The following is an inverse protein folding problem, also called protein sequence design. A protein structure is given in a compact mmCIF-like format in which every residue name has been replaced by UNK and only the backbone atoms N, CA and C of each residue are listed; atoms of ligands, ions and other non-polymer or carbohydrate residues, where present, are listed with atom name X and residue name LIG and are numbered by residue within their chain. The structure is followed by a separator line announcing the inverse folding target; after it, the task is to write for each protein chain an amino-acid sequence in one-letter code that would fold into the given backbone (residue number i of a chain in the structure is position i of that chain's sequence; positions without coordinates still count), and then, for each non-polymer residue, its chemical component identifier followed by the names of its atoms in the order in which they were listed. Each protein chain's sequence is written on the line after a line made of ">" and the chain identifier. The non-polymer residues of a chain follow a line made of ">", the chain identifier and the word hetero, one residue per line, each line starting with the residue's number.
data_IF_022908158666
#
_entry.id   IF_022908158666
#
_cell.length_a   1.000
_cell.length_b   1.000
_cell.length_c   1.000
_cell.angle_alpha   90.00
_cell.angle_beta   90.00
_cell.angle_gamma   90.00
#
_symmetry.space_group_name_H-M   'P 1'
#
loop_
_entity.id
_entity.type
_entity.pdbx_description
1 polymer ?
#
# COMPACT_ATOMS: atom_id res chain seq x y z
N UNK A 1 10.61 8.72 -6.21
CA UNK A 1 11.56 8.54 -5.58
C UNK A 1 12.05 7.00 -5.73
N UNK A 2 13.48 6.96 -5.94
CA UNK A 2 13.79 5.53 -6.08
C UNK A 2 13.82 5.28 -4.67
N UNK A 3 14.41 4.17 -3.98
CA UNK A 3 14.42 3.12 -2.83
C UNK A 3 12.74 3.47 -1.84
N UNK A 4 11.63 4.02 -2.45
CA UNK A 4 10.63 4.31 -1.53
C UNK A 4 9.92 2.58 -1.08
N UNK A 5 9.58 1.77 -2.34
CA UNK A 5 9.34 0.73 -1.99
C UNK A 5 10.53 -0.52 -0.95
N UNK A 6 11.55 -0.40 -1.13
CA UNK A 6 12.27 -0.63 -0.05
C UNK A 6 12.23 -0.25 0.66
N UNK A 7 12.23 0.83 1.60
CA UNK A 7 11.35 1.51 2.86
C UNK A 7 10.45 0.91 3.19
N UNK A 8 9.34 0.58 2.38
CA UNK A 8 8.10 0.14 2.78
C UNK A 8 8.07 -1.26 3.12
N UNK A 9 8.44 -1.77 2.22
CA UNK A 9 9.01 -3.55 2.65
C UNK A 9 9.81 -3.23 4.13
N UNK A 10 10.82 -2.66 4.31
CA UNK A 10 11.50 -2.81 5.12
C UNK A 10 10.61 -2.18 6.36
N UNK A 11 9.92 -0.93 6.63
CA UNK A 11 8.58 -0.97 7.46
C UNK A 11 8.37 -2.05 7.95
N UNK A 12 7.16 -2.76 7.06
CA UNK A 12 6.42 -4.48 7.05
C UNK A 12 7.38 -5.15 7.74
N UNK A 13 8.43 -5.25 7.64
CA UNK A 13 9.47 -6.33 8.11
C UNK A 13 9.78 -5.96 9.65
N UNK A 14 10.16 -4.57 9.63
CA UNK A 14 10.75 -4.34 11.38
C UNK A 14 9.74 -5.16 12.36
N UNK A 15 8.54 -4.36 11.64
CA UNK A 15 7.06 -4.13 12.58
C UNK A 15 6.34 -5.27 12.61
N UNK A 16 7.07 -6.07 12.32
CA UNK A 16 5.71 -7.49 12.31
C UNK A 16 4.62 -7.14 11.18
N UNK A 17 4.59 -6.34 10.48
CA UNK A 17 3.22 -6.05 9.75
C UNK A 17 2.98 -6.96 8.71
N UNK A 18 2.27 -7.91 8.69
CA UNK A 18 1.69 -9.16 7.38
C UNK A 18 0.84 -8.28 6.56
N UNK A 19 1.59 -8.02 5.36
CA UNK A 19 0.77 -7.75 4.45
C UNK A 19 0.66 -9.05 3.51
N UNK A 20 -0.34 -9.36 2.59
CA UNK A 20 -0.28 -10.89 1.94
C UNK A 20 -0.28 -10.53 0.62
N UNK A 21 -0.94 -9.00 -0.06
CA UNK A 21 -0.69 -8.72 -0.90
C UNK A 21 -0.22 -6.58 -1.13
N UNK A 22 0.42 -6.89 -2.33
CA UNK A 22 1.27 -5.80 -2.63
C UNK A 22 1.03 -5.10 -4.29
N UNK A 23 0.51 -3.99 -4.83
CA UNK A 23 -0.39 -3.42 -6.17
C UNK A 23 0.20 -2.01 -5.86
N UNK A 24 1.38 -1.81 -6.98
CA UNK A 24 1.71 -1.03 -7.05
C UNK A 24 1.34 -0.16 -8.42
N UNK A 25 0.88 0.88 -8.90
CA UNK A 25 0.38 1.08 -9.95
C UNK A 25 0.97 2.68 -10.24
N UNK A 26 1.76 3.25 -11.09
CA UNK A 26 2.05 5.03 -11.65
C UNK A 26 0.89 5.80 -11.29
N UNK A 27 0.85 6.62 -11.27
CA UNK A 27 -0.25 7.40 -11.16
C UNK A 27 0.27 8.25 -12.45
N UNK A 28 -0.78 8.31 -13.95
CA UNK A 28 -0.66 8.98 -15.07
C UNK A 28 -0.26 10.61 -14.84
N UNK A 29 0.49 11.13 -15.49
CA UNK A 29 1.05 12.34 -15.76
C UNK A 29 1.63 12.82 -14.08
N UNK A 30 2.19 12.31 -13.46
CA UNK A 30 2.54 12.55 -11.79
C UNK A 30 3.87 11.42 -11.92
N UNK A 31 4.77 11.88 -10.80
CA UNK A 31 5.68 11.81 -10.30
C UNK A 31 5.66 10.65 -9.32
N UNK A 32 3.93 10.37 -9.24
CA UNK A 32 3.36 9.27 -7.52
C UNK A 32 2.93 7.83 -8.12
N UNK A 33 2.83 7.20 -7.44
CA UNK A 33 2.46 5.75 -7.76
C UNK A 33 1.24 5.54 -6.55
N UNK A 34 0.15 4.88 -6.78
CA UNK A 34 -0.98 4.60 -5.94
C UNK A 34 -0.14 2.89 -5.61
N UNK A 35 -0.04 2.83 -4.21
CA UNK A 35 -0.07 1.47 -3.35
C UNK A 35 -1.10 0.41 -3.14
N UNK A 36 -1.67 -0.11 -3.27
CA UNK A 36 -2.59 -0.90 -2.48
C UNK A 36 -2.05 -1.95 -1.38
N UNK A 37 -2.52 -1.98 -0.49
CA UNK A 37 -1.93 -3.49 0.31
C UNK A 37 -2.99 -3.76 1.32
N UNK A 38 -3.35 -5.32 0.65
CA UNK A 38 -3.81 -6.12 1.25
C UNK A 38 -3.62 -6.46 2.74
N UNK A 39 -3.85 -6.58 4.12
CA UNK A 39 -4.05 -6.90 5.18
C UNK A 39 -4.88 -7.31 6.18
N UNK A 40 -4.20 -8.28 7.12
CA UNK A 40 -5.19 -8.57 7.90
C UNK A 40 -6.25 -7.75 8.80
N UNK A 41 -7.54 -7.92 8.69
CA UNK A 41 -8.78 -6.84 9.41
C UNK A 41 -7.63 -6.07 10.87
N UNK A 42 -7.05 -6.92 11.65
CA UNK A 42 -6.69 -6.60 12.71
C UNK A 42 -5.76 -5.84 12.73
N UNK A 43 -4.57 -5.82 11.68
CA UNK A 43 -3.67 -5.20 11.71
C UNK A 43 -3.92 -3.71 10.96
N UNK A 44 -4.92 -3.47 10.25
CA UNK A 44 -5.10 -2.53 9.17
C UNK A 44 -4.88 -1.20 9.52
N UNK A 45 -5.54 -0.91 11.60
CA UNK A 45 -5.50 0.78 11.81
C UNK A 45 -3.66 0.60 12.55
N UNK A 46 -2.66 -0.24 12.58
CA UNK A 46 -1.24 -0.20 12.73
C UNK A 46 -0.63 -0.20 11.45
N UNK A 47 -1.00 -0.76 10.26
CA UNK A 47 -0.78 -0.26 8.96
C UNK A 47 -0.53 1.00 8.71
N UNK A 48 -2.00 1.34 8.76
CA UNK A 48 -1.88 3.30 8.65
C UNK A 48 -1.39 3.94 9.13
N UNK A 49 -1.35 3.69 10.76
CA UNK A 49 -0.39 4.65 11.31
C UNK A 49 0.76 4.46 11.37
N UNK A 50 1.73 3.26 11.28
CA UNK A 50 3.04 3.50 10.36
C UNK A 50 2.94 4.13 9.33
N UNK A 51 2.35 3.88 8.16
CA UNK A 51 2.39 4.68 6.91
C UNK A 51 2.36 5.83 7.16
N UNK A 52 1.79 6.66 7.21
CA UNK A 52 1.18 7.85 7.78
C UNK A 52 2.56 8.53 7.88
N UNK A 53 3.26 8.40 8.83
CA UNK A 53 4.43 8.71 9.24
C UNK A 53 5.40 8.97 8.57
N UNK A 54 4.89 8.47 7.19
CA UNK A 54 6.44 8.25 6.47
C UNK A 54 6.25 9.69 5.35
N UNK A 55 7.46 10.53 5.20
CA UNK A 55 7.32 11.55 4.65
C UNK A 55 6.77 11.63 2.81
N UNK A 56 7.38 10.29 2.35
CA UNK A 56 6.81 10.40 1.06
C UNK A 56 5.53 9.58 0.51
N UNK A 57 4.55 9.47 1.85
CA UNK A 57 3.18 9.06 2.12
C UNK A 57 2.18 10.47 1.93
N UNK A 58 1.79 10.59 0.51
CA UNK A 58 0.89 12.05 0.04
C UNK A 58 -0.07 11.58 0.63
N UNK A 59 -0.94 10.58 1.03
CA UNK A 59 -2.12 10.35 1.56
C UNK A 59 -2.15 8.87 1.81
N UNK A 60 -2.76 8.81 3.10
CA UNK A 60 -3.42 6.91 3.31
C UNK A 60 -4.95 7.00 3.29
N UNK A 61 -5.58 5.75 3.18
CA UNK A 61 -6.68 6.16 3.32
C UNK A 61 -7.50 4.23 3.15
N UNK A 62 -8.14 4.40 4.27
CA UNK A 62 -8.88 3.16 4.43
C UNK A 62 -9.61 2.69 3.04
N UNK A 63 -9.48 1.46 2.61
CA UNK A 63 -10.47 1.06 1.58
C UNK A 63 -11.53 0.14 1.79
N UNK A 64 -12.63 0.58 2.49
CA UNK A 64 -13.27 -0.69 2.98
C UNK A 64 -14.37 -1.60 1.88
N UNK A 65 -13.73 -1.49 -0.12
CA UNK A 65 -14.17 -2.21 -0.15
C UNK A 65 -13.91 -3.64 -0.27
N UNK A 66 -14.66 -4.62 -0.77
CA UNK A 66 -14.65 -5.84 -0.92
C UNK A 66 -12.76 -6.00 -1.32
N UNK A 67 -11.94 -7.38 -0.17
CA UNK A 67 -11.02 -7.56 -0.89
C UNK A 67 -10.99 -8.45 -2.17
N UNK A 68 -11.92 -8.67 -2.70
CA UNK A 68 -11.77 -8.68 -4.46
C UNK A 68 -11.93 -7.97 -5.50
N UNK A 69 -11.95 -6.57 -4.93
CA UNK A 69 -11.35 -5.62 -5.62
C UNK A 69 -9.93 -5.15 -5.98
N UNK A 70 -9.07 -5.91 -5.28
CA UNK A 70 -7.63 -6.25 -5.50
C UNK A 70 -7.63 -6.69 -7.14
N UNK A 71 -8.09 -7.94 -6.95
CA UNK A 71 -8.07 -8.91 -8.24
C UNK A 71 -8.78 -8.04 -9.45
N UNK A 72 -9.61 -7.26 -9.58
CA UNK A 72 -10.12 -6.57 -10.11
C UNK A 72 -9.38 -5.41 -10.76
N UNK A 73 -8.87 -4.81 -9.94
CA UNK A 73 -8.07 -3.41 -10.06
C UNK A 73 -6.59 -3.96 -10.91
N UNK A 74 -6.06 -5.28 -10.82
CA UNK A 74 -5.11 -6.05 -11.93
C UNK A 74 -5.57 -6.29 -12.92
N UNK A 75 -6.82 -6.83 -13.33
CA UNK A 75 -7.59 -6.97 -14.49
C UNK A 75 -7.42 -5.75 -15.57
N UNK A 76 -7.84 -4.08 -15.37
CA UNK A 76 -7.82 -2.87 -15.49
C UNK A 76 -6.50 -3.13 -16.27
N UNK A 77 -5.63 -3.23 -15.98
CA UNK A 77 -3.80 -2.92 -16.14
C UNK A 77 -3.21 -4.02 -17.01
N UNK A 78 -3.65 -4.59 -17.36
CA UNK A 78 -3.44 -5.78 -18.42
C UNK A 78 -3.84 -5.34 -19.53
#
# INVERSE_FOLDING_TARGET
>A
HPGVMTHLCGLFARRALNVEDILCLPIQDCDKSHIWLLVKDGQRLEVISQIDKLEYVVKVQRNQSNPTMFNKIVVFFQ
#
